data_IF_678290022422
#
_entry.id   IF_678290022422
#
_cell.length_a   1.000
_cell.length_b   1.000
_cell.length_c   1.000
_cell.angle_alpha   90.00
_cell.angle_beta   90.00
_cell.angle_gamma   90.00
#
_symmetry.space_group_name_H-M   'P 1'
#
loop_
_entity.id
_entity.type
_entity.pdbx_description
1 polymer ?
#
# COMPACT_ATOMS: atom_id res chain seq x y z
N UNK A 1 -6.46 19.73 -8.01
CA UNK A 1 -5.76 18.97 -8.48
C UNK A 1 -6.35 18.04 -8.90
N UNK A 2 -5.48 17.79 -10.57
CA UNK A 2 -5.68 16.73 -11.37
C UNK A 2 -4.27 15.64 -11.21
N UNK A 3 -4.35 14.64 -11.36
CA UNK A 3 -3.22 13.55 -11.94
C UNK A 3 -3.73 12.83 -12.95
N UNK A 4 -2.72 12.93 -13.66
CA UNK A 4 -3.32 11.79 -15.29
C UNK A 4 -4.79 11.58 -15.84
N UNK A 5 -5.34 13.07 -15.65
CA UNK A 5 -6.49 13.38 -15.86
C UNK A 5 -7.71 12.86 -15.22
N UNK A 6 -6.99 12.30 -13.37
CA UNK A 6 -8.79 12.33 -12.93
C UNK A 6 -8.25 13.45 -11.59
N UNK A 7 -9.16 13.40 -10.86
CA UNK A 7 -9.40 14.27 -9.69
C UNK A 7 -8.42 13.52 -8.36
N UNK A 8 -8.29 13.57 -7.31
CA UNK A 8 -7.34 12.92 -6.31
C UNK A 8 -8.83 12.42 -5.77
N UNK A 9 -10.00 13.06 -5.73
CA UNK A 9 -11.04 12.46 -4.98
C UNK A 9 -11.57 11.12 -5.69
N UNK A 10 -11.20 10.79 -6.88
CA UNK A 10 -11.57 9.79 -7.73
C UNK A 10 -10.57 8.62 -7.37
N UNK A 11 -9.50 8.99 -6.75
CA UNK A 11 -8.86 7.68 -6.67
C UNK A 11 -9.11 7.61 -5.21
N UNK A 12 -9.17 8.30 -4.41
CA UNK A 12 -10.27 8.21 -3.06
C UNK A 12 -11.03 7.31 -3.45
N UNK A 13 -11.99 7.42 -4.42
CA UNK A 13 -13.32 6.49 -4.36
C UNK A 13 -13.11 5.38 -4.88
N UNK A 14 -12.28 5.89 -5.67
CA UNK A 14 -12.53 4.24 -6.48
C UNK A 14 -11.71 2.42 -5.49
N UNK A 15 -10.69 3.06 -4.40
CA UNK A 15 -10.33 2.63 -3.54
C UNK A 15 -10.36 2.43 -2.06
N UNK A 16 -11.58 3.48 -1.70
CA UNK A 16 -12.05 3.90 -0.12
C UNK A 16 -12.00 2.60 0.48
N UNK A 17 -12.30 1.76 0.11
CA UNK A 17 -12.63 0.50 1.17
C UNK A 17 -11.46 -0.62 1.35
N UNK A 18 -10.32 0.00 0.54
CA UNK A 18 -9.13 -0.74 0.64
C UNK A 18 -8.10 0.27 1.64
N UNK A 19 -8.01 1.95 1.50
CA UNK A 19 -7.90 2.84 1.98
C UNK A 19 -8.31 2.57 3.34
N UNK A 20 -9.54 2.36 3.72
CA UNK A 20 -9.81 2.21 5.05
C UNK A 20 -9.47 1.07 5.76
N UNK A 21 -9.25 -0.25 4.80
CA UNK A 21 -8.60 -1.47 5.94
C UNK A 21 -7.35 -1.21 6.16
N UNK A 22 -6.38 -0.32 5.37
CA UNK A 22 -4.83 -0.42 5.07
C UNK A 22 -5.07 0.72 6.81
N UNK A 23 -5.62 1.61 6.75
CA UNK A 23 -5.97 2.20 8.02
C UNK A 23 -6.52 1.95 9.41
N UNK A 24 -7.31 1.19 9.08
CA UNK A 24 -7.75 0.37 10.22
C UNK A 24 -6.95 -0.81 11.05
N UNK A 25 -6.03 -1.48 9.96
CA UNK A 25 -4.78 -2.29 10.36
C UNK A 25 -4.07 -1.98 10.76
N UNK A 26 -3.34 -0.38 10.45
CA UNK A 26 -2.24 0.24 11.01
C UNK A 26 -2.28 0.53 12.30
N UNK A 27 -3.86 1.38 12.10
CA UNK A 27 -4.14 2.02 13.24
C UNK A 27 -4.10 0.88 14.61
N UNK A 28 -4.92 -0.35 14.51
CA UNK A 28 -4.56 -1.57 15.12
C UNK A 28 -3.62 -2.15 15.35
N UNK A 29 -2.91 -1.85 15.32
CA UNK A 29 -1.60 -2.84 14.79
C UNK A 29 -0.89 -1.74 16.54
N UNK A 30 -1.10 -0.37 16.11
CA UNK A 30 -0.37 0.51 16.60
C UNK A 30 -0.97 0.29 18.23
N UNK A 31 -2.51 0.10 18.84
CA UNK A 31 -3.41 0.34 19.20
C UNK A 31 -2.70 -1.04 20.33
N UNK A 32 -2.71 -1.97 19.65
CA UNK A 32 -2.19 -3.18 20.15
C UNK A 32 -1.08 -3.27 21.10
N UNK A 33 0.07 -2.18 20.51
CA UNK A 33 1.44 -2.34 21.10
C UNK A 33 1.25 -1.65 22.08
N UNK A 34 0.97 -0.50 21.97
CA UNK A 34 0.81 0.76 22.81
C UNK A 34 -0.08 0.15 24.11
N UNK A 35 -0.88 -1.14 24.40
CA UNK A 35 -1.63 -1.55 24.81
C UNK A 35 -0.92 -2.65 25.97
N UNK A 36 0.37 -2.67 25.02
CA UNK A 36 1.33 -3.80 25.46
C UNK A 36 1.33 -5.01 24.89
N UNK A 37 0.09 -5.55 24.37
CA UNK A 37 0.11 -6.77 23.42
C UNK A 37 1.28 -7.33 22.70
N UNK A 38 1.73 -8.43 22.83
CA UNK A 38 3.07 -8.87 22.27
C UNK A 38 3.09 -8.50 20.70
N UNK A 39 4.16 -8.54 20.30
CA UNK A 39 4.53 -8.03 19.18
C UNK A 39 4.43 -10.03 18.45
N UNK A 40 4.24 -10.65 18.61
CA UNK A 40 4.11 -11.96 18.63
C UNK A 40 2.89 -11.77 18.15
N UNK A 41 2.12 -11.09 18.43
CA UNK A 41 0.09 -11.43 17.78
C UNK A 41 0.19 -9.84 17.45
N UNK A 42 0.24 -8.76 17.13
CA UNK A 42 0.62 -7.95 16.20
C UNK A 42 1.09 -7.95 15.00
N UNK A 43 2.55 -8.77 14.81
CA UNK A 43 2.67 -9.24 13.36
C UNK A 43 1.39 -9.64 12.41
N UNK A 44 0.52 -10.35 12.77
CA UNK A 44 -0.73 -10.95 11.93
C UNK A 44 -1.64 -9.85 11.16
N UNK A 45 -1.24 -8.49 12.00
CA UNK A 45 -2.02 -7.18 11.44
C UNK A 45 -0.85 -6.56 10.66
N UNK A 46 -0.15 -7.04 9.19
CA UNK A 46 0.60 -6.60 8.35
C UNK A 46 0.40 -5.92 7.12
N UNK A 47 0.58 -4.30 6.92
CA UNK A 47 0.26 -3.50 6.58
C UNK A 47 1.52 -4.06 4.96
N UNK A 48 2.54 -4.67 4.88
CA UNK A 48 3.15 -5.42 4.00
C UNK A 48 2.12 -6.59 3.17
N UNK A 49 1.59 -7.44 3.74
CA UNK A 49 0.68 -8.40 2.71
C UNK A 49 -0.67 -7.44 2.68
N UNK A 50 -0.61 -6.41 3.23
CA UNK A 50 -2.01 -5.90 2.62
C UNK A 50 -1.90 -4.71 1.20
N UNK A 51 -0.85 -4.63 1.21
CA UNK A 51 -0.27 -3.39 -0.34
C UNK A 51 0.11 -3.94 -1.11
N UNK A 52 0.87 -5.66 -0.45
CA UNK A 52 1.09 -7.22 -1.98
C UNK A 52 -0.74 -7.85 -2.72
N UNK A 53 -1.25 -7.38 -1.51
CA UNK A 53 -3.05 -8.40 -1.91
C UNK A 53 -3.54 -6.96 -2.90
N UNK A 54 -3.34 -5.27 -2.36
CA UNK A 54 -3.69 -4.17 -2.84
C UNK A 54 -3.04 -4.49 -4.33
N UNK A 55 -1.73 -4.19 -4.43
CA UNK A 55 -0.94 -4.49 -5.90
C UNK A 55 -1.99 -5.57 -6.84
N UNK A 56 -1.53 -6.75 -6.05
CA UNK A 56 -2.26 -7.59 -7.15
C UNK A 56 -4.32 -7.42 -7.85
N UNK A 57 -4.60 -6.75 -6.61
CA UNK A 57 -5.96 -6.43 -6.82
C UNK A 57 -6.67 -5.69 -7.58
N UNK A 58 -5.80 -4.21 -7.28
CA UNK A 58 -5.79 -2.90 -8.50
C UNK A 58 -5.25 -3.25 -9.78
N UNK A 59 -4.05 -4.12 -9.86
CA UNK A 59 -3.52 -4.16 -11.03
C UNK A 59 -4.60 -5.01 -12.06
N UNK A 60 -5.45 -5.86 -11.65
CA UNK A 60 -6.28 -6.63 -12.40
C UNK A 60 -7.64 -5.42 -12.11
N UNK A 61 -7.72 -5.02 -11.21
CA UNK A 61 -9.14 -4.04 -11.53
C UNK A 61 -9.27 -2.48 -12.16
N UNK A 62 -8.00 -2.23 -12.16
CA UNK A 62 -7.78 -1.05 -13.01
C UNK A 62 -7.65 -1.82 -14.69
N UNK A 63 -7.24 -2.84 -14.76
CA UNK A 63 -6.99 -3.06 -16.35
C UNK A 63 -8.77 -3.73 -16.98
N UNK A 64 -9.69 -4.11 -15.82
CA UNK A 64 -10.85 -4.27 -16.05
C UNK A 64 -11.78 -3.28 -16.16
N UNK A 65 -12.00 -2.39 -14.89
CA UNK A 65 -13.38 -1.83 -14.78
C UNK A 65 -13.03 -0.31 -15.47
N UNK A 66 -12.35 -0.42 -16.85
CA UNK A 66 -12.37 1.01 -17.37
C UNK A 66 -11.66 2.21 -16.59
N UNK A 67 -11.17 1.73 -15.41
CA UNK A 67 -10.61 3.31 -14.55
C UNK A 67 -9.44 3.49 -15.22
N UNK A 68 -8.62 3.18 -15.90
CA UNK A 68 -7.34 4.10 -16.28
C UNK A 68 -6.30 3.29 -17.14
N UNK A 69 -5.55 3.54 -17.32
CA UNK A 69 -4.07 3.10 -17.51
C UNK A 69 -3.01 2.76 -16.54
N UNK A 70 -2.19 1.80 -17.10
CA UNK A 70 -0.79 2.31 -16.68
C UNK A 70 -0.28 3.11 -15.35
N UNK A 71 -0.59 4.13 -16.04
CA UNK A 71 -0.65 5.63 -15.17
C UNK A 71 -1.24 5.41 -14.24
N UNK A 72 -2.63 5.63 -14.46
CA UNK A 72 -3.70 5.78 -13.55
C UNK A 72 -3.26 4.76 -11.89
N UNK A 73 -3.05 3.58 -12.36
CA UNK A 73 -2.36 2.60 -11.52
C UNK A 73 -1.10 3.10 -10.38
N UNK A 74 -0.39 4.05 -10.77
CA UNK A 74 0.77 3.96 -9.50
C UNK A 74 0.10 5.06 -8.69
N UNK A 75 -1.04 6.25 -8.84
CA UNK A 75 -1.44 6.82 -7.58
C UNK A 75 -2.77 6.08 -6.84
N UNK A 76 -3.25 4.59 -7.63
CA UNK A 76 -4.04 3.63 -6.84
C UNK A 76 -3.07 2.83 -5.81
N UNK A 77 -1.57 2.65 -6.26
CA UNK A 77 -0.73 1.98 -5.55
C UNK A 77 0.20 3.00 -4.29
N UNK A 78 0.29 4.33 -4.83
CA UNK A 78 0.52 5.26 -4.25
C UNK A 78 -0.40 5.62 -2.68
N UNK A 79 -1.53 5.91 -2.49
CA UNK A 79 -2.15 6.31 -1.75
C UNK A 79 -2.26 5.16 -0.67
N UNK A 80 -2.38 3.84 -0.17
CA UNK A 80 -2.56 2.87 0.95
C UNK A 80 -1.16 2.92 1.51
N UNK A 81 -0.20 3.32 0.67
CA UNK A 81 1.29 3.25 0.98
C UNK A 81 1.47 4.60 1.79
N UNK A 82 1.55 5.87 0.95
CA UNK A 82 1.15 6.83 1.46
C UNK A 82 0.48 6.55 3.39
N UNK A 83 -0.81 6.36 2.97
CA UNK A 83 -1.31 6.46 3.92
C UNK A 83 -1.01 5.25 5.53
N UNK A 84 -0.61 4.03 5.38
CA UNK A 84 0.30 3.17 6.42
C UNK A 84 1.64 4.34 6.77
N UNK A 85 2.16 4.61 5.81
CA UNK A 85 3.67 5.30 6.45
C UNK A 85 3.62 6.55 6.94
N UNK A 86 2.23 7.21 6.73
CA UNK A 86 1.80 8.43 7.85
C UNK A 86 1.92 7.52 9.23
N UNK A 87 1.12 6.35 9.47
CA UNK A 87 0.86 5.99 10.78
C UNK A 87 2.05 5.24 11.25
N UNK A 88 2.92 4.96 10.62
CA UNK A 88 3.99 4.12 10.88
C UNK A 88 4.96 5.35 11.55
N UNK A 89 5.20 6.40 10.73
CA UNK A 89 5.75 8.07 10.76
C UNK A 89 5.77 8.22 12.48
N UNK A 90 4.04 8.33 12.69
CA UNK A 90 3.26 8.90 13.72
C UNK A 90 3.72 8.07 14.87
N UNK A 91 3.59 6.75 15.21
CA UNK A 91 4.40 5.70 15.66
C UNK A 91 5.64 5.69 16.06
N UNK A 92 6.67 5.91 15.07
CA UNK A 92 8.39 5.78 15.51
C UNK A 92 8.54 7.40 16.30
N UNK A 93 7.51 8.43 16.08
CA UNK A 93 7.33 9.28 16.42
C UNK A 93 7.54 9.31 17.62
N UNK A 94 6.34 8.68 18.16
CA UNK A 94 5.49 9.02 19.42
C UNK A 94 6.69 8.22 20.04
N UNK A 95 7.56 6.97 20.07
CA UNK A 95 8.57 6.03 20.50
C UNK A 95 9.70 6.94 20.62
N UNK A 96 10.01 7.87 20.06
CA UNK A 96 11.10 8.97 20.20
C UNK A 96 10.89 9.61 21.07
N UNK A 97 9.31 10.18 21.16
CA UNK A 97 9.36 11.33 21.98
C UNK A 97 9.05 10.68 23.42
N UNK A 98 8.80 9.34 24.03
CA UNK A 98 7.99 8.46 24.98
C UNK A 98 9.35 7.92 25.60
N UNK A 99 10.46 7.41 24.50
CA UNK A 99 11.37 6.55 25.07
C UNK A 99 11.01 5.19 24.99
N UNK A 100 9.90 4.95 24.35
CA UNK A 100 9.30 3.63 25.06
C UNK A 100 8.87 2.78 23.54
N UNK A 101 9.39 1.74 22.82
CA UNK A 101 8.92 1.13 21.80
C UNK A 101 7.90 0.80 21.87
N UNK A 102 7.20 0.96 20.52
CA UNK A 102 6.43 0.07 19.99
C UNK A 102 6.46 -1.11 18.57
N UNK A 103 5.46 -1.51 18.34
CA UNK A 103 5.72 -2.48 16.73
C UNK A 103 6.38 -1.76 15.78
N UNK A 104 6.53 -0.06 15.73
CA UNK A 104 6.94 0.16 14.29
C UNK A 104 8.74 0.76 15.06
N UNK A 105 8.82 0.55 16.07
CA UNK A 105 10.41 0.82 16.28
C UNK A 105 10.84 -0.20 17.39
N UNK A 106 10.30 -1.11 17.37
CA UNK A 106 10.97 -2.29 18.34
C UNK A 106 11.87 -3.21 17.38
N UNK A 107 13.11 -3.97 17.11
CA UNK A 107 14.10 -3.59 17.06
C UNK A 107 13.77 -4.98 15.94
N UNK A 108 12.92 -5.90 15.85
CA UNK A 108 13.00 -7.29 15.12
C UNK A 108 11.62 -6.26 13.79
N UNK A 109 11.60 -5.21 14.13
CA UNK A 109 10.94 -4.17 12.50
C UNK A 109 11.66 -3.09 12.31
N UNK A 110 12.78 -2.86 12.83
CA UNK A 110 13.85 -2.19 12.83
C UNK A 110 15.26 -2.50 11.88
N UNK A 111 15.39 -3.45 11.54
CA UNK A 111 17.03 -4.17 11.09
C UNK A 111 17.13 -4.96 12.25
N UNK A 112 17.10 -5.30 13.47
CA UNK A 112 17.91 -5.84 14.32
C UNK A 112 18.68 -4.34 15.37
N UNK A 113 18.08 -3.21 15.16
CA UNK A 113 18.53 -2.13 15.74
C UNK A 113 17.88 -1.30 16.09
N UNK A 114 17.92 -0.37 17.18
CA UNK A 114 16.88 0.37 18.16
C UNK A 114 16.49 1.43 16.76
N UNK A 115 14.82 0.93 16.48
CA UNK A 115 13.77 1.59 15.63
C UNK A 115 13.44 3.18 15.81
N UNK A 116 13.70 3.88 17.29
CA UNK A 116 13.59 5.10 17.73
C UNK A 116 14.26 6.49 17.58
N UNK A 117 14.41 5.93 15.89
CA UNK A 117 15.81 7.31 15.35
C UNK A 117 14.83 8.29 14.65
N UNK A 118 15.19 9.73 14.00
CA UNK A 118 14.82 10.52 12.76
C UNK A 118 15.21 9.55 11.64
N UNK A 119 16.02 8.66 11.67
CA UNK A 119 16.56 8.19 10.92
C UNK A 119 15.74 7.04 9.64
N UNK A 120 15.16 6.31 10.95
CA UNK A 120 14.11 5.55 10.66
C UNK A 120 12.75 6.29 10.39
N UNK A 121 12.46 7.25 10.89
CA UNK A 121 11.07 8.35 9.67
C UNK A 121 11.52 8.83 8.81
N UNK A 122 12.96 9.11 8.55
CA UNK A 122 13.19 9.29 7.14
C UNK A 122 13.15 8.20 6.19
N UNK A 123 13.37 7.32 6.28
CA UNK A 123 13.27 6.10 5.71
C UNK A 123 11.75 5.76 5.25
N UNK A 124 10.59 5.59 5.84
CA UNK A 124 9.47 5.96 5.56
C UNK A 124 9.18 7.31 5.01
N UNK A 125 9.34 8.25 5.09
CA UNK A 125 9.01 8.90 3.73
C UNK A 125 9.65 9.00 2.54
N UNK A 126 10.93 8.46 2.80
CA UNK A 126 11.43 8.28 1.26
C UNK A 126 10.68 6.93 0.94
N UNK A 127 10.34 6.24 1.54
CA UNK A 127 9.77 4.77 1.14
C UNK A 127 7.87 5.04 0.53
N UNK A 128 7.37 6.42 1.09
CA UNK A 128 6.28 6.84 0.61
C UNK A 128 6.35 6.99 -0.72
N UNK A 129 7.48 7.46 -1.79
CA UNK A 129 8.17 6.89 -2.58
C UNK A 129 8.27 6.58 -3.94
N UNK A 130 9.95 5.70 -2.90
CA UNK A 130 10.28 4.67 -3.65
C UNK A 130 9.30 3.28 -3.93
N UNK A 131 8.61 3.28 -2.75
CA UNK A 131 7.50 1.89 -2.46
C UNK A 131 6.27 2.00 -3.47
N UNK A 132 5.73 2.95 -3.86
CA UNK A 132 5.12 2.83 -4.92
C UNK A 132 5.35 2.73 -6.39
N UNK A 133 6.66 3.16 -6.83
CA UNK A 133 7.17 2.58 -7.97
C UNK A 133 7.52 1.22 -8.21
N UNK A 134 8.20 0.61 -6.81
CA UNK A 134 8.06 -0.85 -7.08
C UNK A 134 7.01 -1.63 -7.19
N UNK A 135 5.61 -0.83 -6.63
CA UNK A 135 4.53 -2.14 -6.56
C UNK A 135 4.53 -1.55 -8.19
N UNK A 136 4.03 0.06 -8.55
CA UNK A 136 3.70 0.06 -10.06
C UNK A 136 4.46 -0.83 -10.77
N UNK A 137 5.74 -0.83 -10.85
CA UNK A 137 6.34 -1.73 -11.68
C UNK A 137 5.76 -2.80 -11.97
N UNK A 138 6.01 -3.85 -10.59
CA UNK A 138 5.30 -5.37 -11.21
C UNK A 138 3.69 -5.13 -10.98
N UNK A 139 3.08 -4.01 -10.88
CA UNK A 139 1.98 -4.22 -11.43
C UNK A 139 1.38 -3.51 -12.54
N UNK A 140 2.07 -3.06 -13.09
CA UNK A 140 1.79 -3.10 -14.70
C UNK A 140 2.14 -4.35 -15.17
N UNK A 141 3.48 -5.14 -14.96
CA UNK A 141 3.17 -6.65 -15.39
C UNK A 141 2.00 -7.21 -14.98
N UNK A 142 1.76 -7.16 -14.23
CA UNK A 142 0.29 -8.29 -13.93
C UNK A 142 -0.43 -7.17 -14.79
N UNK A 143 -1.33 -6.04 -15.25
CA UNK A 143 -1.89 -5.32 -15.75
C UNK A 143 -1.92 -5.77 -17.31
N UNK A 144 -0.56 -5.86 -17.52
CA UNK A 144 -0.35 -6.11 -18.90
C UNK A 144 -0.50 -7.78 -19.38
N UNK A 145 -0.46 -8.60 -18.57
CA UNK A 145 -1.21 -9.96 -18.66
C UNK A 145 -2.15 -10.38 -18.35
N UNK A 146 -2.85 -9.44 -17.73
CA UNK A 146 -4.56 -9.53 -17.12
C UNK A 146 -4.99 -8.64 -18.56
N UNK A 147 -4.69 -7.88 -19.41
CA UNK A 147 -4.96 -7.27 -20.56
C UNK A 147 -5.15 -8.57 -21.86
N UNK A 148 -3.70 -8.96 -21.81
CA UNK A 148 -3.99 -9.83 -23.03
C UNK A 148 -4.88 -11.21 -22.51
N UNK A 149 -5.21 -11.59 -21.62
CA UNK A 149 -6.65 -12.73 -21.28
C UNK A 149 -7.50 -12.31 -21.50
N UNK A 150 -7.82 -11.19 -21.04
CA UNK A 150 -9.46 -10.51 -21.61
C UNK A 150 -9.51 -9.94 -22.96
N UNK A 151 -8.79 -9.41 -23.26
CA UNK A 151 -8.71 -8.85 -24.90
C UNK A 151 -8.54 -9.89 -25.67
N UNK A 152 -8.24 -11.30 -25.70
CA UNK A 152 -8.02 -12.82 -26.18
C UNK A 152 -9.49 -13.35 -25.95
N UNK A 153 -10.11 -12.79 -25.21
CA UNK A 153 -11.68 -13.18 -25.06
C UNK A 153 -13.01 -12.12 -25.75
N UNK A 154 -12.43 -11.33 -26.15
CA UNK A 154 -12.81 -10.39 -27.19
C UNK A 154 -13.01 -10.37 -28.44
N UNK A 155 -12.46 -11.45 -28.85
CA UNK A 155 -12.80 -11.91 -30.73
C UNK A 155 -13.73 -13.02 -30.19
N UNK A 156 -14.54 -13.01 -31.00
CA UNK A 156 -15.67 -13.46 -31.30
C UNK A 156 -14.78 -14.87 -32.34
N UNK A 157 -14.86 -16.37 -32.60
CA UNK A 157 -14.55 -16.61 -33.52
C UNK A 157 -15.66 -15.87 -35.01
N UNK A 158 -14.63 -15.23 -35.44
CA UNK A 158 -15.09 -15.02 -36.92
C UNK A 158 -15.17 -15.94 -37.64
N UNK A 159 -16.40 -16.52 -38.02
CA UNK A 159 -17.26 -17.20 -39.28
C UNK A 159 -15.84 -16.85 -40.46
N UNK A 160 -15.51 -18.30 -40.96
CA UNK A 160 -14.95 -18.44 -41.69
C UNK A 160 -15.61 -18.06 -43.04
N UNK A 161 -15.52 -17.37 -43.57
CA UNK A 161 -16.15 -17.62 -45.27
C UNK A 161 -16.34 -19.01 -45.72
#
# INVERSE_FOLDING_TARGET
MRIFGKSLSDYVSYEKGFLILVLVVGLARLALSLLGVPNSTAKFLSLTVLYLLGMLYYSVRVATSGFGSYKQLLPVLALPVIVGSCIVVAGIILAILTGKDNIFSAPEYSGGVDGKTWVHVGGHVLAMVIVPLVLWLVGSLIMLVTKKFTGSRAQPAGTGA
#
